data_IF_987005050324
#
_entry.id   IF_987005050324
#
_cell.length_a   1.000
_cell.length_b   1.000
_cell.length_c   1.000
_cell.angle_alpha   90.00
_cell.angle_beta   90.00
_cell.angle_gamma   90.00
#
_symmetry.space_group_name_H-M   'P 1'
#
loop_
_entity.id
_entity.type
_entity.pdbx_description
1 polymer ?
#
# COMPACT_ATOMS: atom_id res chain seq x y z
N UNK A 1 36.04 -52.53 -17.04
CA UNK A 1 34.38 -52.64 -17.27
C UNK A 1 34.19 -51.53 -16.44
N UNK A 2 32.97 -50.54 -16.74
CA UNK A 2 32.47 -49.35 -16.63
C UNK A 2 32.24 -48.97 -15.33
N UNK A 3 32.93 -47.83 -14.38
CA UNK A 3 31.79 -47.14 -13.60
C UNK A 3 30.03 -46.23 -13.92
N UNK A 4 29.35 -46.23 -12.98
CA UNK A 4 28.36 -45.73 -13.45
C UNK A 4 27.62 -44.60 -12.51
N UNK A 5 28.62 -43.41 -12.77
CA UNK A 5 27.77 -42.28 -12.00
C UNK A 5 26.93 -41.87 -13.04
N UNK A 6 25.74 -42.15 -12.16
CA UNK A 6 24.36 -41.54 -13.55
C UNK A 6 24.65 -40.22 -12.45
N UNK A 7 25.25 -39.27 -14.04
CA UNK A 7 24.69 -37.74 -13.54
C UNK A 7 23.39 -37.11 -13.65
N UNK A 8 22.35 -36.35 -12.97
CA UNK A 8 21.54 -35.66 -12.97
C UNK A 8 21.34 -34.64 -14.36
N UNK A 9 20.63 -34.85 -15.04
CA UNK A 9 20.27 -34.07 -16.17
C UNK A 9 19.57 -32.65 -15.22
N UNK A 10 21.17 -32.10 -15.26
CA UNK A 10 20.98 -30.20 -15.47
C UNK A 10 19.80 -29.68 -15.99
N UNK A 11 18.29 -29.82 -15.83
CA UNK A 11 17.71 -29.03 -16.24
C UNK A 11 17.70 -27.53 -16.14
N UNK A 12 18.53 -27.03 -17.48
CA UNK A 12 18.20 -25.34 -17.19
C UNK A 12 17.09 -25.09 -17.90
N UNK A 13 15.90 -24.29 -16.74
CA UNK A 13 14.70 -24.44 -16.79
C UNK A 13 15.20 -22.55 -16.85
N UNK A 14 15.13 -22.50 -18.09
CA UNK A 14 15.08 -20.76 -18.51
C UNK A 14 13.33 -20.22 -18.47
N UNK A 15 13.48 -20.12 -17.38
CA UNK A 15 11.91 -19.63 -17.27
C UNK A 15 11.89 -17.85 -17.05
N UNK A 16 11.06 -17.40 -18.36
CA UNK A 16 10.98 -15.89 -18.94
C UNK A 16 10.66 -15.47 -17.16
N UNK A 17 10.52 -14.63 -17.15
CA UNK A 17 10.00 -13.98 -15.96
C UNK A 17 8.71 -13.64 -16.02
N UNK A 18 7.57 -14.23 -16.05
CA UNK A 18 6.34 -14.24 -15.60
C UNK A 18 5.79 -12.67 -14.92
N UNK A 19 5.97 -11.78 -15.75
CA UNK A 19 5.19 -10.31 -15.13
C UNK A 19 3.76 -10.31 -15.06
N UNK A 20 3.19 -11.00 -14.06
CA UNK A 20 1.48 -10.51 -13.22
C UNK A 20 1.47 -10.87 -11.63
N UNK A 21 1.87 -10.10 -11.30
CA UNK A 21 1.62 -10.29 -9.38
C UNK A 21 1.60 -8.51 -8.92
N UNK A 22 0.57 -7.82 -8.70
CA UNK A 22 0.56 -6.51 -8.35
C UNK A 22 -0.83 -6.97 -7.48
N UNK A 23 -1.13 -6.71 -6.47
CA UNK A 23 -2.10 -7.67 -5.65
C UNK A 23 -2.39 -7.13 -4.35
N UNK A 24 -1.72 -7.34 -3.02
CA UNK A 24 -2.13 -7.08 -1.61
C UNK A 24 -1.92 -5.57 -1.19
N UNK A 25 -0.80 -5.11 -2.08
CA UNK A 25 -0.12 -3.67 -1.81
C UNK A 25 -0.47 -2.64 -2.94
N UNK A 26 -2.16 -2.35 -3.17
CA UNK A 26 -2.79 -1.80 -3.58
C UNK A 26 -2.97 -0.48 -2.62
N UNK A 27 -3.02 -0.50 -1.07
CA UNK A 27 -3.73 -0.15 -0.16
C UNK A 27 -2.97 0.25 0.92
N UNK A 28 -1.77 1.21 0.33
CA UNK A 28 -0.71 1.52 1.80
C UNK A 28 -0.74 2.92 1.98
N UNK A 29 -0.92 3.91 0.46
CA UNK A 29 -0.70 5.77 0.22
C UNK A 29 -1.06 6.04 -0.69
N UNK A 30 -2.49 6.19 -0.49
CA UNK A 30 -3.56 7.48 -1.47
C UNK A 30 -3.64 8.22 -0.39
N UNK A 31 -3.39 8.39 0.87
CA UNK A 31 -3.47 9.36 1.89
C UNK A 31 -2.98 10.40 2.43
N UNK A 32 -1.60 10.56 1.54
CA UNK A 32 -0.47 11.01 2.33
C UNK A 32 -0.66 12.78 1.10
N UNK A 33 -1.79 12.64 0.19
CA UNK A 33 -1.25 13.87 -1.15
C UNK A 33 -1.93 15.17 -0.50
N UNK A 34 -2.15 15.76 0.40
CA UNK A 34 -3.01 17.38 0.39
C UNK A 34 -2.42 18.07 1.26
N UNK A 35 -1.07 18.59 0.83
CA UNK A 35 -0.88 20.37 1.43
C UNK A 35 0.31 20.84 0.38
N UNK A 36 -0.70 21.79 -0.67
CA UNK A 36 -0.13 23.11 -1.51
C UNK A 36 0.26 21.81 -2.58
N UNK A 37 -0.68 22.32 -3.67
CA UNK A 37 -0.67 23.20 -5.00
C UNK A 37 -2.08 23.74 -5.43
N UNK A 38 -2.11 24.87 -5.66
CA UNK A 38 -2.84 25.79 -6.18
C UNK A 38 -2.44 26.18 -7.61
N UNK A 39 -3.34 26.30 -8.97
CA UNK A 39 -3.16 27.12 -9.79
C UNK A 39 -1.82 26.04 -10.70
N UNK A 40 -1.92 26.18 -11.87
CA UNK A 40 -2.17 26.69 -13.17
C UNK A 40 -2.34 25.57 -14.71
N UNK A 41 -3.42 25.83 -15.12
CA UNK A 41 -3.56 24.87 -16.57
C UNK A 41 -2.84 25.67 -17.79
N UNK A 42 -1.94 24.97 -18.07
CA UNK A 42 -1.84 25.04 -20.04
C UNK A 42 -0.76 24.04 -20.32
N UNK A 43 -0.82 23.50 -21.44
CA UNK A 43 -0.59 22.55 -22.52
C UNK A 43 0.30 21.17 -22.48
N UNK A 44 -0.02 20.57 -23.69
CA UNK A 44 0.42 19.07 -24.15
C UNK A 44 1.30 18.22 -23.52
N UNK A 45 2.34 18.81 -22.45
CA UNK A 45 3.14 17.90 -21.68
C UNK A 45 2.81 17.12 -20.40
N UNK A 46 2.30 15.91 -20.04
CA UNK A 46 2.13 15.37 -19.19
C UNK A 46 3.09 15.53 -18.12
N UNK A 47 2.95 16.10 -16.92
CA UNK A 47 3.65 16.26 -15.72
C UNK A 47 3.54 15.95 -14.70
N UNK A 48 4.08 16.05 -12.76
CA UNK A 48 3.96 15.38 -12.13
C UNK A 48 2.56 15.61 -11.64
N UNK A 49 1.75 16.58 -12.15
CA UNK A 49 0.00 15.85 -11.66
C UNK A 49 -0.89 15.43 -12.33
N UNK A 50 -0.34 14.64 -13.71
CA UNK A 50 -0.84 13.65 -14.40
C UNK A 50 -0.91 12.60 -14.18
N UNK A 51 0.32 12.42 -12.79
CA UNK A 51 0.69 10.75 -12.54
C UNK A 51 -0.20 10.25 -11.76
N UNK A 52 -0.91 11.43 -10.72
CA UNK A 52 -1.75 10.87 -10.14
C UNK A 52 -3.30 10.38 -10.65
N UNK A 53 -3.49 11.11 -11.98
CA UNK A 53 -4.65 10.27 -12.76
C UNK A 53 -4.32 8.88 -13.45
N UNK A 54 -3.20 9.07 -13.68
CA UNK A 54 -2.80 7.64 -14.32
C UNK A 54 -2.45 6.80 -13.61
N UNK A 55 -2.01 6.84 -12.35
CA UNK A 55 -2.32 5.72 -11.21
C UNK A 55 -3.72 5.42 -10.84
N UNK A 56 -4.78 6.27 -11.16
CA UNK A 56 -5.88 6.14 -10.71
C UNK A 56 -6.52 5.27 -12.12
N UNK A 57 -5.53 5.67 -12.96
CA UNK A 57 -6.11 4.67 -14.50
C UNK A 57 -5.63 3.37 -14.71
N UNK A 58 -4.43 2.65 -13.17
CA UNK A 58 -4.22 1.78 -13.52
C UNK A 58 -2.63 1.76 -14.72
N UNK A 59 -2.49 2.84 -14.90
CA UNK A 59 -1.18 2.99 -15.97
C UNK A 59 0.18 3.33 -15.53
N UNK A 60 0.51 2.61 -14.30
CA UNK A 60 1.49 3.29 -13.29
C UNK A 60 3.22 2.79 -14.45
N UNK A 61 3.16 2.10 -15.21
CA UNK A 61 4.48 2.67 -16.30
C UNK A 61 4.54 4.07 -16.96
N UNK A 62 4.07 4.23 -17.06
CA UNK A 62 3.22 6.05 -17.37
C UNK A 62 3.49 6.79 -16.05
N UNK A 63 2.64 6.47 -14.92
CA UNK A 63 3.00 7.34 -14.10
C UNK A 63 4.18 7.16 -13.82
N UNK A 64 5.11 6.19 -13.49
CA UNK A 64 6.62 6.05 -13.21
C UNK A 64 7.28 6.88 -14.17
N UNK A 65 7.34 6.42 -15.29
CA UNK A 65 8.29 7.06 -16.40
C UNK A 65 8.23 8.69 -16.10
N UNK A 66 7.39 9.78 -15.39
CA UNK A 66 7.23 10.89 -15.64
C UNK A 66 7.76 11.48 -14.26
N UNK A 67 6.89 10.41 -13.16
CA UNK A 67 7.49 10.90 -11.90
C UNK A 67 9.66 10.59 -11.95
N UNK A 68 9.66 9.73 -12.55
CA UNK A 68 11.23 9.42 -12.60
C UNK A 68 12.22 10.70 -13.60
N UNK A 69 11.63 11.49 -14.53
CA UNK A 69 11.90 12.25 -15.48
C UNK A 69 11.70 13.68 -14.21
N UNK A 70 10.68 13.79 -13.67
CA UNK A 70 10.03 15.18 -12.65
C UNK A 70 11.51 15.05 -11.57
N UNK A 71 11.56 13.74 -11.11
CA UNK A 71 12.27 13.77 -9.86
C UNK A 71 13.81 14.43 -10.25
N UNK A 72 13.90 14.26 -11.64
CA UNK A 72 16.10 14.86 -11.66
C UNK A 72 15.87 16.57 -11.78
N UNK A 73 14.71 16.89 -12.30
CA UNK A 73 14.62 18.33 -12.40
C UNK A 73 14.14 19.27 -11.25
N UNK A 74 13.09 19.07 -10.68
CA UNK A 74 12.72 19.16 -9.65
C UNK A 74 13.80 19.97 -8.39
N UNK A 75 13.42 20.92 -7.54
CA UNK A 75 14.66 21.04 -6.78
C UNK A 75 13.76 21.62 -5.78
N UNK A 76 11.95 21.96 -5.60
CA UNK A 76 11.76 22.04 -4.96
C UNK A 76 10.75 20.56 -3.84
N UNK A 77 11.49 21.03 -2.76
CA UNK A 77 11.32 19.87 -1.33
C UNK A 77 9.68 19.23 -1.25
N UNK A 78 8.78 20.41 -1.61
CA UNK A 78 7.17 19.97 -1.36
C UNK A 78 7.01 18.72 -2.31
N UNK A 79 7.53 19.54 -3.83
CA UNK A 79 7.01 18.22 -5.01
C UNK A 79 8.25 17.26 -5.05
N UNK A 80 8.99 16.80 -4.32
CA UNK A 80 9.88 16.07 -4.23
C UNK A 80 8.96 15.15 -3.52
N UNK A 81 8.79 15.51 -2.40
CA UNK A 81 8.02 14.71 -1.60
C UNK A 81 6.44 14.14 -2.08
N UNK A 82 5.86 14.76 -2.98
CA UNK A 82 4.53 14.48 -3.56
C UNK A 82 5.23 13.31 -4.52
N UNK A 83 6.56 13.25 -5.48
CA UNK A 83 6.95 12.23 -6.31
C UNK A 83 6.86 11.25 -5.66
N UNK A 84 7.85 11.55 -4.16
CA UNK A 84 8.22 10.74 -2.84
C UNK A 84 7.39 9.50 -2.69
N UNK A 85 5.83 10.24 -2.29
CA UNK A 85 5.11 9.23 -2.35
C UNK A 85 4.52 8.94 -3.15
N UNK A 86 3.77 9.12 -4.40
CA UNK A 86 3.65 8.48 -5.57
C UNK A 86 4.49 7.50 -5.72
N UNK A 87 5.58 7.17 -5.79
CA UNK A 87 6.61 6.51 -6.26
C UNK A 87 6.64 5.31 -5.39
N UNK A 88 6.25 5.29 -4.21
CA UNK A 88 6.25 4.38 -3.17
C UNK A 88 4.92 3.80 -3.28
N UNK A 89 3.93 4.58 -3.79
CA UNK A 89 2.24 3.98 -4.32
C UNK A 89 2.92 3.20 -5.01
N UNK A 90 3.01 2.90 -6.32
CA UNK A 90 3.48 2.51 -7.30
C UNK A 90 4.46 1.38 -7.04
N UNK A 91 5.14 1.72 -6.12
CA UNK A 91 6.36 0.50 -5.82
C UNK A 91 5.33 -0.76 -4.34
N UNK A 92 4.46 -0.10 -3.85
CA UNK A 92 4.03 -0.96 -2.85
C UNK A 92 3.00 -1.48 -4.26
N UNK A 93 2.03 -0.73 -4.81
CA UNK A 93 0.91 -1.65 -5.94
C UNK A 93 1.98 -2.66 -6.72
N UNK A 94 2.93 -2.45 -7.70
CA UNK A 94 3.89 -3.52 -8.07
C UNK A 94 4.17 -4.54 -7.54
N UNK A 95 4.44 -4.49 -5.92
CA UNK A 95 5.60 -5.26 -5.07
C UNK A 95 6.92 -5.31 -5.60
N UNK A 96 7.05 -3.95 -5.72
CA UNK A 96 8.85 -3.52 -5.63
C UNK A 96 9.52 -3.24 -4.31
N UNK A 97 9.76 -4.50 -4.00
CA UNK A 97 10.64 -4.20 -2.62
C UNK A 97 11.75 -3.25 -2.20
N UNK A 98 12.48 -3.04 -4.27
CA UNK A 98 13.41 -2.08 -4.14
C UNK A 98 13.52 -0.70 -4.18
N UNK A 99 12.17 -0.69 -4.53
CA UNK A 99 12.06 0.76 -4.66
C UNK A 99 11.19 1.49 -3.68
N UNK A 100 10.30 0.73 -3.56
CA UNK A 100 9.52 0.61 -1.69
C UNK A 100 10.26 1.16 -0.85
N UNK A 101 11.12 -0.06 -0.39
CA UNK A 101 12.32 0.71 0.76
C UNK A 101 13.13 1.95 0.18
N UNK A 102 13.48 2.20 -1.14
CA UNK A 102 14.02 3.35 -1.35
C UNK A 102 12.84 4.88 -1.42
N UNK A 103 11.69 4.49 -2.10
CA UNK A 103 11.11 5.95 -1.33
C UNK A 103 10.41 6.08 -0.54
N UNK A 104 10.16 4.67 0.46
CA UNK A 104 9.78 5.08 1.82
C UNK A 104 11.22 6.10 2.70
N UNK A 105 12.43 5.42 2.48
CA UNK A 105 13.27 6.03 2.96
C UNK A 105 13.47 8.23 2.46
N UNK A 106 13.37 8.17 1.06
CA UNK A 106 13.55 9.54 0.31
C UNK A 106 12.38 10.15 0.72
N UNK A 107 10.80 9.66 0.87
CA UNK A 107 9.94 10.61 1.43
C UNK A 107 9.41 10.53 3.28
N UNK A 108 10.52 9.71 3.98
CA UNK A 108 10.65 9.68 4.99
C UNK A 108 11.27 11.37 5.92
N UNK A 109 12.31 11.27 5.20
CA UNK A 109 13.44 12.95 4.88
C UNK A 109 12.32 14.17 5.08
N UNK A 110 11.17 14.09 4.21
CA UNK A 110 10.34 15.18 3.88
C UNK A 110 9.25 15.28 5.73
N UNK A 111 9.45 14.97 6.79
CA UNK A 111 9.08 15.04 7.87
C UNK A 111 10.11 15.19 9.09
N UNK A 112 9.57 15.98 9.79
CA UNK A 112 10.80 16.11 11.21
C UNK A 112 10.61 14.79 11.41
N UNK A 113 12.07 14.79 11.72
CA UNK A 113 12.80 13.70 12.98
C UNK A 113 12.12 13.33 14.48
N UNK A 114 11.85 11.93 14.21
CA UNK A 114 10.77 11.63 15.41
C UNK A 114 9.27 11.92 15.49
N UNK A 115 8.82 12.54 14.51
CA UNK A 115 7.45 12.56 14.11
C UNK A 115 6.38 11.52 13.85
N UNK A 116 5.31 11.23 13.88
CA UNK A 116 4.27 10.03 13.69
C UNK A 116 5.16 9.83 12.03
N UNK A 117 4.87 10.54 10.97
CA UNK A 117 4.66 10.22 9.66
C UNK A 117 6.35 10.13 9.81
N UNK A 118 7.57 10.16 10.52
CA UNK A 118 8.49 9.82 10.34
C UNK A 118 8.92 8.27 10.56
N UNK A 119 8.14 8.14 11.82
CA UNK A 119 8.71 6.53 12.26
C UNK A 119 7.82 6.06 11.69
N UNK A 120 6.66 6.24 11.08
CA UNK A 120 6.13 5.03 10.08
C UNK A 120 6.74 4.91 8.77
N UNK A 121 7.16 5.89 8.17
CA UNK A 121 7.85 5.91 7.18
C UNK A 121 9.24 4.60 7.04
N UNK A 122 9.76 4.96 8.08
CA UNK A 122 10.94 4.15 9.05
C UNK A 122 10.82 2.51 8.84
N UNK A 123 9.45 2.39 9.48
CA UNK A 123 9.00 1.45 9.57
C UNK A 123 8.27 0.70 8.05
N UNK A 124 7.93 1.53 7.56
CA UNK A 124 7.70 1.10 5.96
C UNK A 124 9.05 0.75 4.89
N UNK A 125 10.12 1.85 5.21
CA UNK A 125 11.64 0.87 4.77
C UNK A 125 12.08 -0.33 5.45
N UNK A 126 11.81 -0.66 6.69
CA UNK A 126 12.02 -1.85 7.15
C UNK A 126 10.94 -3.19 6.94
N UNK A 127 10.02 -2.75 6.55
CA UNK A 127 8.82 -3.62 5.77
C UNK A 127 9.16 -4.04 4.62
N UNK A 128 9.82 -3.50 3.79
CA UNK A 128 10.16 -3.85 2.02
C UNK A 128 11.15 -4.14 1.85
N UNK A 129 12.06 -3.83 3.04
CA UNK A 129 13.55 -4.97 2.98
C UNK A 129 13.35 -6.25 3.30
N UNK A 130 11.65 -6.46 4.04
CA UNK A 130 11.47 -8.12 4.02
C UNK A 130 11.38 -8.41 5.49
N UNK A 131 12.12 -7.63 6.94
CA UNK A 131 12.10 -7.81 7.80
C UNK A 131 10.82 -6.76 8.58
N UNK A 132 9.93 -8.00 8.04
CA UNK A 132 8.37 -7.26 8.42
C UNK A 132 8.11 -7.33 10.14
N UNK A 133 8.36 -8.74 11.12
CA UNK A 133 8.11 -8.59 12.63
C UNK A 133 9.20 -7.65 13.11
N UNK A 134 9.67 -7.05 12.51
CA UNK A 134 10.41 -5.85 13.57
C UNK A 134 10.16 -4.41 12.95
N UNK A 135 9.65 -4.43 11.54
CA UNK A 135 8.56 -3.08 11.02
C UNK A 135 7.08 -3.29 12.01
N UNK A 136 6.53 -4.48 11.76
CA UNK A 136 4.98 -4.90 12.62
C UNK A 136 4.86 -4.02 14.46
N UNK A 137 6.32 -4.44 14.92
CA UNK A 137 6.40 -3.99 16.39
C UNK A 137 6.59 -2.22 16.06
N UNK A 138 7.55 -1.70 15.53
CA UNK A 138 7.42 -0.66 15.43
C UNK A 138 6.29 0.05 15.30
N UNK A 139 5.08 -0.85 14.62
CA UNK A 139 3.94 -0.11 13.77
C UNK A 139 2.76 -0.10 15.18
N UNK A 140 3.16 -0.94 16.51
CA UNK A 140 2.91 -1.13 17.24
C UNK A 140 3.27 -0.42 18.10
N UNK A 141 4.33 0.07 18.53
CA UNK A 141 4.42 1.47 19.09
C UNK A 141 4.07 1.98 18.68
N UNK A 142 3.85 2.90 17.86
CA UNK A 142 3.48 3.72 17.30
C UNK A 142 1.59 4.12 17.24
N UNK A 143 0.99 2.85 17.02
CA UNK A 143 -0.56 2.96 17.17
C UNK A 143 -0.68 3.39 19.11
N UNK A 144 0.22 2.63 19.54
CA UNK A 144 0.07 3.16 20.80
C UNK A 144 0.84 5.23 21.34
N UNK A 145 1.44 5.36 20.76
CA UNK A 145 1.99 6.74 20.61
C UNK A 145 0.67 7.60 20.05
N UNK A 146 0.50 7.03 18.76
CA UNK A 146 -0.79 8.22 18.33
C UNK A 146 -2.18 8.24 19.08
N UNK A 147 -2.56 6.97 19.70
CA UNK A 147 -3.70 7.02 20.71
C UNK A 147 -3.56 8.11 21.89
N UNK A 148 -2.12 8.01 22.12
CA UNK A 148 -1.85 9.43 23.59
C UNK A 148 -2.09 10.55 22.92
N UNK A 149 -1.50 10.83 21.54
CA UNK A 149 -1.62 11.94 21.10
C UNK A 149 -3.09 12.49 21.30
N UNK A 150 -3.73 11.71 20.61
CA UNK A 150 -5.16 11.70 20.60
C UNK A 150 -6.31 12.33 22.01
N UNK A 151 -5.07 12.01 23.10
CA UNK A 151 -5.82 12.30 24.53
C UNK A 151 -4.81 13.82 25.28
N UNK A 152 -4.37 14.27 24.24
CA UNK A 152 -3.46 15.76 24.73
C UNK A 152 -4.47 17.15 23.96
N UNK A 153 -4.67 17.71 24.36
CA UNK A 153 -5.55 19.57 24.37
C UNK A 153 -5.15 20.32 23.05
N UNK A 154 -3.86 19.75 22.48
CA UNK A 154 -3.38 20.71 21.20
C UNK A 154 -2.97 19.91 20.39
N UNK A 155 -3.82 18.45 19.26
CA UNK A 155 -3.54 18.33 17.99
C UNK A 155 -4.12 19.53 17.23
N UNK A 156 -3.54 19.32 16.00
CA UNK A 156 -4.21 20.27 14.92
C UNK A 156 -5.09 19.23 14.18
N UNK A 157 -5.86 19.81 13.55
CA UNK A 157 -6.39 19.29 12.58
C UNK A 157 -5.88 17.95 11.62
N UNK A 158 -4.78 19.23 11.06
CA UNK A 158 -3.80 18.32 10.10
C UNK A 158 -3.29 16.93 10.70
N UNK A 159 -2.59 17.14 11.86
CA UNK A 159 -2.20 16.01 12.96
C UNK A 159 -3.12 15.23 13.10
N UNK A 160 -4.57 15.39 13.11
CA UNK A 160 -5.46 14.59 13.48
C UNK A 160 -5.86 13.88 12.50
N UNK A 161 -5.64 14.63 11.01
CA UNK A 161 -6.16 13.83 9.74
C UNK A 161 -4.70 13.06 9.57
N UNK A 162 -3.43 13.18 9.56
CA UNK A 162 -2.27 12.29 9.46
C UNK A 162 -2.22 11.14 9.97
N UNK A 163 -2.55 11.05 11.30
CA UNK A 163 -2.85 10.21 12.46
C UNK A 163 -3.73 9.16 12.59
N UNK A 164 -4.92 9.44 11.34
CA UNK A 164 -6.25 8.84 11.22
C UNK A 164 -5.38 8.39 10.16
N UNK A 165 -4.86 8.46 9.18
CA UNK A 165 -4.44 7.94 7.67
C UNK A 165 -3.45 6.76 7.75
N UNK A 166 -2.44 7.00 8.91
CA UNK A 166 -1.19 6.69 9.62
C UNK A 166 -2.26 5.03 10.18
N UNK A 167 -3.12 5.07 11.23
CA UNK A 167 -3.55 4.25 12.02
C UNK A 167 -4.28 3.14 10.98
N UNK A 168 -4.96 3.93 9.95
CA UNK A 168 -5.66 3.11 8.87
C UNK A 168 -4.53 2.36 7.95
N UNK A 169 -3.68 3.03 7.67
CA UNK A 169 -2.91 2.01 7.07
C UNK A 169 -1.84 1.21 7.74
N UNK A 170 -1.67 1.18 9.05
CA UNK A 170 -1.17 -0.03 9.68
C UNK A 170 -2.24 -1.09 10.07
N UNK A 171 -3.56 -0.76 10.13
CA UNK A 171 -4.55 -2.16 9.98
C UNK A 171 -4.70 -3.00 8.94
N UNK A 172 -4.78 -2.08 7.87
CA UNK A 172 -4.55 -2.94 6.53
C UNK A 172 -3.27 -3.59 6.18
N UNK A 173 -2.23 -2.72 6.34
CA UNK A 173 -1.33 -3.93 6.38
C UNK A 173 -1.00 -5.24 7.61
N UNK A 174 -1.81 -4.81 8.35
CA UNK A 174 -1.46 -6.20 9.76
C UNK A 174 -2.65 -7.05 9.18
N UNK A 175 -3.41 -6.56 8.76
CA UNK A 175 -4.70 -7.46 7.96
C UNK A 175 -3.73 -8.28 6.63
N UNK A 176 -3.38 -7.77 5.95
CA UNK A 176 -2.39 -8.13 4.64
C UNK A 176 -1.53 -9.30 5.31
N UNK A 177 -0.72 -8.93 5.86
CA UNK A 177 0.11 -9.88 6.49
C UNK A 177 -0.74 -11.24 7.09
N UNK A 178 -1.72 -10.49 7.67
CA UNK A 178 -1.99 -11.87 8.36
C UNK A 178 -2.90 -13.02 6.75
N UNK A 179 -3.11 -12.65 6.23
CA UNK A 179 -3.43 -13.18 5.21
C UNK A 179 -2.76 -13.86 3.85
N UNK A 180 -1.25 -13.37 4.16
CA UNK A 180 -0.06 -13.69 3.46
C UNK A 180 0.16 -14.77 4.30
N UNK A 181 0.61 -14.91 5.37
CA UNK A 181 1.19 -16.03 6.60
C UNK A 181 -0.12 -17.13 7.04
N UNK A 182 -0.73 -16.72 7.05
CA UNK A 182 -1.47 -17.71 7.34
C UNK A 182 -2.78 -18.57 6.79
N UNK A 183 -3.76 -19.33 7.36
CA UNK A 183 -4.83 -19.81 6.48
C UNK A 183 -6.19 -18.69 6.68
N UNK A 184 -6.20 -18.19 5.68
CA UNK A 184 -7.54 -16.85 5.67
C UNK A 184 -8.54 -17.49 6.06
N UNK A 185 -8.84 -18.79 6.38
CA UNK A 185 -10.26 -18.92 7.79
C UNK A 185 -9.70 -18.94 8.57
N UNK A 186 -8.65 -19.66 9.20
CA UNK A 186 -8.43 -19.15 10.48
C UNK A 186 -8.39 -18.14 11.36
N UNK A 187 -8.12 -16.71 10.44
CA UNK A 187 -7.45 -15.60 10.43
C UNK A 187 -8.45 -14.51 10.10
N UNK A 188 -9.50 -14.92 9.49
CA UNK A 188 -10.96 -14.59 9.29
C UNK A 188 -11.30 -13.32 10.90
N UNK A 189 -11.84 -14.05 11.90
CA UNK A 189 -12.20 -12.88 12.50
C UNK A 189 -11.28 -11.59 12.98
N UNK A 190 -10.10 -12.05 12.90
CA UNK A 190 -8.86 -10.70 13.28
C UNK A 190 -8.86 -10.04 12.17
N UNK A 191 -8.56 -10.75 10.34
CA UNK A 191 -8.51 -9.93 9.51
C UNK A 191 -10.09 -9.10 9.37
N UNK A 192 -11.43 -9.14 9.76
CA UNK A 192 -12.45 -8.62 9.57
C UNK A 192 -11.86 -7.45 10.41
N UNK A 193 -11.79 -7.89 11.63
CA UNK A 193 -11.94 -6.98 12.82
C UNK A 193 -10.62 -5.63 12.53
N UNK A 194 -9.19 -5.95 11.79
CA UNK A 194 -8.58 -4.82 11.12
C UNK A 194 -8.82 -4.13 10.33
N UNK A 195 -9.77 -4.43 9.07
CA UNK A 195 -10.08 -3.80 8.20
C UNK A 195 -11.59 -2.87 8.85
N UNK A 196 -12.07 -3.08 10.10
CA UNK A 196 -13.11 -2.72 10.04
C UNK A 196 -12.80 -1.37 11.14
N UNK A 197 -11.33 -1.80 11.95
CA UNK A 197 -10.70 -0.46 12.58
C UNK A 197 -9.67 0.44 11.39
N UNK A 198 -9.63 -0.14 10.35
CA UNK A 198 -9.56 0.92 9.45
C UNK A 198 -10.02 1.61 8.37
N UNK A 199 -11.47 1.35 8.57
CA UNK A 199 -12.50 1.86 7.82
C UNK A 199 -12.82 2.60 8.97
N UNK A 200 -12.82 2.57 10.31
CA UNK A 200 -13.58 3.52 11.81
C UNK A 200 -12.31 4.71 11.51
N UNK A 201 -11.14 4.21 11.83
CA UNK A 201 -10.04 5.38 11.63
C UNK A 201 -10.12 6.29 9.99
N UNK A 202 -10.45 5.99 8.96
CA UNK A 202 -10.72 6.87 7.61
C UNK A 202 -11.74 6.39 7.23
N UNK A 203 -12.96 6.60 7.17
CA UNK A 203 -14.20 6.05 6.00
C UNK A 203 -14.42 6.19 4.59
N UNK A 204 -13.57 6.26 3.86
CA UNK A 204 -13.49 6.85 3.21
C UNK A 204 -12.09 5.99 2.00
N UNK A 205 -12.44 6.00 0.79
CA UNK A 205 -11.75 6.03 -0.51
C UNK A 205 -10.98 4.33 -0.34
N UNK A 206 -9.13 4.62 -0.01
CA UNK A 206 -8.50 2.96 0.66
C UNK A 206 -8.95 2.08 1.68
N UNK A 207 -9.56 2.88 2.58
CA UNK A 207 -10.04 1.84 3.46
C UNK A 207 -11.40 1.16 3.25
N UNK A 208 -12.28 1.87 2.63
CA UNK A 208 -13.65 1.59 2.17
C UNK A 208 -13.43 0.46 1.22
N UNK A 209 -12.31 0.49 0.35
CA UNK A 209 -12.69 -0.84 -0.71
C UNK A 209 -12.06 -1.68 0.24
N UNK A 210 -10.84 -1.85 0.81
CA UNK A 210 -10.43 -2.75 1.33
C UNK A 210 -11.01 -3.39 2.15
N UNK A 211 -12.23 -2.93 3.18
CA UNK A 211 -13.05 -3.45 4.13
C UNK A 211 -14.14 -4.49 3.09
N UNK A 212 -14.73 -3.67 2.10
CA UNK A 212 -15.64 -4.33 1.26
C UNK A 212 -14.94 -5.26 0.69
N UNK A 213 -13.55 -5.72 0.36
CA UNK A 213 -13.13 -6.93 -0.62
C UNK A 213 -12.74 -7.56 0.63
N UNK A 214 -12.76 -7.54 1.57
CA UNK A 214 -12.44 -8.23 2.81
C UNK A 214 -14.09 -8.95 3.32
N UNK A 215 -14.62 -8.11 3.38
CA UNK A 215 -16.77 -8.65 3.34
C UNK A 215 -16.70 -9.85 2.27
N UNK A 216 -16.40 -9.19 0.90
CA UNK A 216 -16.50 -10.09 -0.13
C UNK A 216 -15.89 -11.42 0.13
N UNK A 217 -14.45 -11.15 0.24
CA UNK A 217 -13.32 -12.48 0.45
C UNK A 217 -14.28 -13.53 1.33
N UNK A 218 -14.86 -13.33 2.31
CA UNK A 218 -15.75 -14.07 3.57
C UNK A 218 -17.10 -14.34 3.50
N UNK A 219 -17.71 -13.95 1.91
CA UNK A 219 -19.01 -14.30 1.58
C UNK A 219 -20.13 -13.25 2.09
N UNK A 220 -19.63 -12.09 3.12
CA UNK A 220 -20.61 -11.14 3.05
C UNK A 220 -20.57 -9.98 2.04
N UNK A 221 -21.59 -10.74 0.80
CA UNK A 221 -21.66 -9.31 -0.23
C UNK A 221 -22.47 -8.25 0.15
N UNK A 222 -23.81 -8.92 0.89
CA UNK A 222 -24.51 -7.22 1.19
C UNK A 222 -23.80 -6.36 2.13
N UNK A 223 -22.81 -6.56 2.86
CA UNK A 223 -22.29 -5.73 3.38
C UNK A 223 -21.48 -5.26 2.69
N UNK A 224 -20.48 -6.19 1.91
CA UNK A 224 -19.57 -5.48 0.79
C UNK A 224 -20.52 -4.70 0.01
N UNK A 225 -21.92 -4.47 -0.81
CA UNK A 225 -22.01 -4.11 -1.37
C UNK A 225 -22.75 -2.83 -0.49
N UNK A 226 -23.34 -2.91 0.47
CA UNK A 226 -23.63 -1.43 1.26
C UNK A 226 -22.74 -0.79 1.54
N UNK A 227 -21.48 -0.84 1.59
CA UNK A 227 -20.31 0.12 1.84
C UNK A 227 -20.03 0.77 0.69
N UNK A 228 -19.96 -0.13 -0.54
CA UNK A 228 -20.01 0.61 -2.13
C UNK A 228 -20.51 1.30 -2.42
N UNK A 229 -22.29 1.43 -1.90
CA UNK A 229 -23.29 2.10 -2.63
C UNK A 229 -23.23 3.41 -1.61
N UNK A 230 -22.96 3.48 -0.52
CA UNK A 230 -22.32 4.79 0.01
C UNK A 230 -21.19 5.52 -0.03
N UNK A 231 -20.03 5.25 -0.80
CA UNK A 231 -19.30 5.42 -1.34
C UNK A 231 -19.56 6.66 -2.47
N UNK A 232 -18.55 7.50 -2.91
CA UNK A 232 -19.52 8.92 -3.70
C UNK A 232 -18.40 8.51 -4.75
N UNK A 233 -17.54 7.65 -5.24
CA UNK A 233 -17.07 6.95 -6.24
C UNK A 233 -17.86 6.01 -6.51
N UNK A 234 -18.65 5.08 -6.00
CA UNK A 234 -19.34 3.96 -6.43
C UNK A 234 -18.75 2.76 -7.43
N UNK A 235 -18.62 3.17 -8.77
CA UNK A 235 -18.53 2.27 -10.00
C UNK A 235 -16.68 2.33 -10.16
N UNK A 236 -15.59 3.15 -9.41
CA UNK A 236 -14.11 3.27 -9.62
C UNK A 236 -14.45 2.09 -7.73
N UNK A 237 -14.82 2.22 -7.24
CA UNK A 237 -14.52 0.99 -6.03
C UNK A 237 -15.10 0.39 -6.01
N UNK A 238 -16.10 -0.03 -6.43
CA UNK A 238 -16.75 -1.46 -7.18
C UNK A 238 -15.59 -2.20 -7.50
N UNK A 239 -14.94 -1.64 -8.92
CA UNK A 239 -13.60 -2.25 -9.43
C UNK A 239 -12.64 -2.04 -9.11
N UNK A 240 -12.38 -1.77 -7.83
CA UNK A 240 -10.84 -1.52 -7.52
C UNK A 240 -11.34 -2.62 -6.14
N UNK A 241 -12.52 -2.93 -5.36
CA UNK A 241 -12.97 -4.29 -5.04
C UNK A 241 -12.54 -5.17 -5.72
N UNK A 242 -12.92 -5.36 -7.24
CA UNK A 242 -12.60 -6.80 -7.71
C UNK A 242 -11.14 -6.62 -7.99
N UNK A 243 -10.40 -5.94 -7.91
CA UNK A 243 -8.83 -5.68 -8.43
C UNK A 243 -8.43 -6.26 -6.83
N UNK A 244 -8.53 -5.81 -5.78
CA UNK A 244 -8.02 -5.64 -4.52
C UNK A 244 -8.62 -7.46 -4.33
N UNK A 245 -9.19 -8.26 -4.63
CA UNK A 245 -10.07 -8.89 -4.26
C UNK A 245 -9.46 -10.26 -4.96
N UNK A 246 -9.30 -10.15 -6.09
CA UNK A 246 -8.52 -10.90 -7.07
C UNK A 246 -6.81 -11.25 -6.40
N UNK A 247 -6.45 -9.96 -6.28
CA UNK A 247 -5.02 -9.68 -6.06
C UNK A 247 -5.21 -10.40 -4.73
N UNK A 248 -6.11 -10.36 -3.53
CA UNK A 248 -6.14 -11.72 -1.98
C UNK A 248 -5.78 -12.89 -2.59
N UNK A 249 -6.91 -13.48 -3.55
CA UNK A 249 -7.29 -14.86 -4.06
C UNK A 249 -5.86 -15.55 -4.39
N UNK A 250 -5.14 -14.84 -5.02
CA UNK A 250 -3.90 -15.12 -5.64
C UNK A 250 -2.64 -15.31 -4.71
N UNK A 251 -2.38 -14.36 -3.74
CA UNK A 251 -1.48 -14.14 -2.92
C UNK A 251 -1.68 -15.72 -1.89
N UNK A 252 -3.18 -16.12 -1.03
CA UNK A 252 -3.46 -16.87 -0.86
C UNK A 252 -3.43 -18.41 -1.72
N UNK A 253 -3.44 -18.69 -2.83
CA UNK A 253 -3.31 -19.39 -3.34
C UNK A 253 -2.15 -20.06 -3.58
N UNK A 254 -1.12 -18.73 -4.28
CA UNK A 254 0.01 -19.23 -4.37
C UNK A 254 1.01 -19.58 -3.16
N UNK A 255 0.39 -19.31 -1.47
CA UNK A 255 1.27 -19.40 -0.20
C UNK A 255 0.47 -20.94 0.44
N UNK A 256 -0.74 -21.53 -0.69
CA UNK A 256 -0.97 -22.83 -0.36
C UNK A 256 -0.35 -23.83 -1.60
N UNK A 257 0.16 -23.19 -2.07
CA UNK A 257 1.61 -24.53 -3.33
C UNK A 257 2.45 -24.54 -2.81
N UNK A 258 3.45 -23.84 -2.17
CA UNK A 258 5.14 -24.06 -1.49
C UNK A 258 4.77 -25.33 -0.77
N UNK A 259 5.40 -26.13 -0.94
CA UNK A 259 5.38 -27.26 -0.33
C UNK A 259 6.92 -27.21 0.63
#
# INVERSE_FOLDING_TARGET
MRNSYRSMPIIKTTSKPKKYLSGLSFLLISGFVFANSSTSFADENLDMYDAKNLIEQGKYKEAETILLREEKTITDIGKLCSIYSSMLGIASISDNKEEGAKYAKLFQKCYKENSTPYIFLGAMAIYYKGEHGRALRIMDELLDKINNEFTEKKISDFQVSANKNITSAIYRLKASELLIRQDPQKVKAAVISLAEKSYEATPFGDAEVFLAAIYKLYGDTERSKSIIEKSDGRTTEAHTVDVILKSIKQKVENASVSP
#
